data_IF_019257984032
#
_entry.id   IF_019257984032
#
_cell.length_a   1.000
_cell.length_b   1.000
_cell.length_c   1.000
_cell.angle_alpha   90.00
_cell.angle_beta   90.00
_cell.angle_gamma   90.00
#
_symmetry.space_group_name_H-M   'P 1'
#
loop_
_entity.id
_entity.type
_entity.pdbx_description
1 polymer ?
#
# COMPACT_ATOMS: atom_id res chain seq x y z
N UNK A 1 12.57 -13.36 42.27
CA UNK A 1 10.65 -13.29 41.80
C UNK A 1 11.09 -12.06 40.53
N UNK A 2 11.27 -12.74 39.45
CA UNK A 2 10.72 -11.85 38.46
C UNK A 2 9.07 -11.32 38.17
N UNK A 3 8.82 -10.83 38.29
CA UNK A 3 7.30 -10.10 38.60
C UNK A 3 6.37 -10.68 37.37
N UNK A 4 5.55 -11.56 37.73
CA UNK A 4 4.86 -12.16 37.08
C UNK A 4 3.66 -11.00 35.81
N UNK A 5 3.95 -10.40 36.82
CA UNK A 5 3.26 -8.91 36.16
C UNK A 5 3.86 -7.93 35.19
N UNK A 6 5.28 -8.51 34.90
CA UNK A 6 6.24 -7.77 33.74
C UNK A 6 5.63 -9.01 32.89
N UNK A 7 5.81 -10.40 32.99
CA UNK A 7 5.58 -11.54 31.69
C UNK A 7 3.96 -11.00 30.99
N UNK A 8 3.07 -10.29 32.11
CA UNK A 8 1.59 -9.93 31.66
C UNK A 8 1.45 -9.17 30.47
N UNK A 9 2.60 -8.10 31.26
CA UNK A 9 2.36 -6.91 30.40
C UNK A 9 3.17 -7.02 29.07
N UNK A 10 4.54 -7.58 29.09
CA UNK A 10 5.05 -8.17 27.41
C UNK A 10 4.10 -9.21 26.58
N UNK A 11 3.09 -9.98 27.52
CA UNK A 11 2.03 -10.61 26.69
C UNK A 11 0.91 -9.87 26.04
N UNK A 12 0.55 -9.10 26.86
CA UNK A 12 -0.46 -7.78 26.34
C UNK A 12 -0.05 -7.21 25.21
N UNK A 13 1.30 -6.65 25.20
CA UNK A 13 1.96 -6.23 24.21
C UNK A 13 2.54 -6.66 22.79
N UNK A 14 2.99 -7.99 23.38
CA UNK A 14 3.00 -8.99 22.09
C UNK A 14 1.64 -9.25 21.35
N UNK A 15 0.17 -9.51 22.42
CA UNK A 15 -1.16 -9.52 21.50
C UNK A 15 -1.58 -8.41 21.13
N UNK A 16 -1.42 -6.89 21.28
CA UNK A 16 -1.79 -6.45 20.69
C UNK A 16 -1.24 -6.13 19.36
N UNK A 17 0.48 -6.45 19.26
CA UNK A 17 1.11 -6.10 18.30
C UNK A 17 0.34 -7.16 17.12
N UNK A 18 0.21 -8.56 17.18
CA UNK A 18 -0.80 -9.36 16.33
C UNK A 18 -1.88 -8.72 15.88
N UNK A 19 -2.90 -8.56 16.45
CA UNK A 19 -3.93 -7.79 16.25
C UNK A 19 -3.92 -6.64 14.98
N UNK A 20 -2.56 -6.39 15.12
CA UNK A 20 -2.40 -4.83 14.01
C UNK A 20 -1.81 -5.16 12.86
N UNK A 21 -1.68 -6.49 12.10
CA UNK A 21 -1.34 -6.81 10.74
C UNK A 21 -2.42 -6.77 9.53
N UNK A 22 -3.79 -6.18 10.03
CA UNK A 22 -4.69 -6.07 9.11
C UNK A 22 -5.20 -4.95 8.91
N UNK A 23 -4.14 -3.68 9.22
CA UNK A 23 -4.76 -2.17 9.68
C UNK A 23 -3.56 -1.15 9.22
N UNK A 24 -2.45 -1.96 8.62
CA UNK A 24 -1.19 -1.22 7.90
C UNK A 24 -1.86 -0.07 7.08
N UNK A 25 -3.13 -0.24 6.24
CA UNK A 25 -3.12 0.62 5.00
C UNK A 25 -3.85 2.08 6.18
N UNK A 26 -4.25 1.90 7.38
CA UNK A 26 -5.07 3.57 7.67
C UNK A 26 -4.23 3.64 8.90
N UNK A 27 -3.53 3.00 9.58
CA UNK A 27 -2.84 3.25 11.17
C UNK A 27 -2.19 4.28 11.80
N UNK A 28 -1.22 4.22 10.34
CA UNK A 28 -0.23 4.99 11.07
C UNK A 28 -0.06 6.51 10.97
N UNK A 29 -1.15 7.44 10.33
CA UNK A 29 -0.84 8.82 10.27
C UNK A 29 -1.45 9.47 11.39
N UNK A 30 -1.99 8.32 12.36
CA UNK A 30 -2.12 9.23 13.86
C UNK A 30 -1.32 9.03 14.60
N UNK A 31 -0.13 8.56 14.42
CA UNK A 31 1.09 8.47 14.74
C UNK A 31 2.12 9.74 14.63
N UNK A 32 2.35 10.44 13.48
CA UNK A 32 2.81 11.38 12.89
C UNK A 32 2.86 12.21 13.43
N UNK A 33 1.87 12.86 14.68
CA UNK A 33 1.85 13.58 15.67
C UNK A 33 2.40 14.01 16.87
N UNK A 34 3.02 12.77 16.99
CA UNK A 34 3.95 12.36 18.21
C UNK A 34 5.68 12.29 18.00
N UNK A 35 6.16 12.20 16.64
CA UNK A 35 7.35 11.95 16.03
C UNK A 35 7.61 12.52 15.37
N UNK A 36 7.88 13.86 14.88
CA UNK A 36 7.89 14.84 13.56
C UNK A 36 9.61 14.55 13.29
N UNK A 37 9.77 13.12 12.67
CA UNK A 37 10.72 12.70 11.86
C UNK A 37 10.33 11.40 11.46
N UNK A 38 10.05 10.55 11.90
CA UNK A 38 9.34 9.25 10.89
C UNK A 38 8.09 9.47 10.32
N UNK A 39 7.99 10.07 8.90
CA UNK A 39 7.03 9.59 7.82
C UNK A 39 7.38 8.22 7.70
N UNK A 40 6.20 6.70 7.80
CA UNK A 40 6.39 6.13 7.07
C UNK A 40 6.39 6.25 5.33
N UNK A 41 7.16 6.42 4.75
CA UNK A 41 6.69 6.23 3.11
C UNK A 41 6.26 4.92 3.08
N UNK A 42 4.92 4.72 2.34
CA UNK A 42 5.15 3.59 1.47
C UNK A 42 5.69 3.14 0.95
N UNK A 43 6.21 2.02 1.00
CA UNK A 43 7.42 1.32 -0.14
C UNK A 43 7.20 2.22 -1.36
N UNK A 44 8.68 2.35 -1.39
CA UNK A 44 9.00 3.44 -2.44
C UNK A 44 8.45 2.74 -3.75
N UNK A 45 7.20 3.11 -4.10
CA UNK A 45 6.88 2.88 -5.36
C UNK A 45 7.00 3.54 -6.76
N UNK A 46 7.42 3.07 -7.59
CA UNK A 46 7.83 3.74 -8.81
C UNK A 46 7.01 5.37 -8.99
N UNK A 47 7.79 6.07 -9.89
CA UNK A 47 7.50 7.03 -10.38
C UNK A 47 6.48 6.63 -11.00
N UNK A 48 4.98 7.90 -11.32
CA UNK A 48 4.38 7.69 -11.31
C UNK A 48 3.25 6.90 -11.10
N UNK A 49 3.56 6.14 -9.97
CA UNK A 49 2.67 5.20 -8.80
C UNK A 49 2.43 5.68 -7.81
N UNK A 50 1.35 5.09 -7.21
CA UNK A 50 0.91 5.19 -5.38
C UNK A 50 0.34 3.81 -5.05
N UNK A 51 0.75 3.89 -3.93
CA UNK A 51 0.51 2.62 -2.88
C UNK A 51 -0.83 2.68 -2.84
N UNK A 52 -1.79 1.27 -2.77
CA UNK A 52 -2.93 1.87 -1.84
C UNK A 52 -3.29 -0.14 -1.98
N UNK A 53 -3.95 -0.57 -1.24
CA UNK A 53 -3.85 -1.46 -0.38
C UNK A 53 -5.37 -2.39 -0.51
N UNK A 54 -6.10 -1.31 -1.55
CA UNK A 54 -7.09 -1.73 -2.17
C UNK A 54 -7.76 -1.42 -3.15
N UNK A 55 -6.70 -1.65 -4.51
CA UNK A 55 -6.41 -1.14 -6.02
C UNK A 55 -7.04 -1.78 -6.69
N UNK A 56 -7.28 -1.49 -8.00
CA UNK A 56 -7.53 -2.47 -9.35
C UNK A 56 -6.99 -3.75 -9.34
N UNK A 57 -7.59 -4.82 -9.67
CA UNK A 57 -7.47 -6.36 -9.84
C UNK A 57 -6.32 -6.11 -11.09
N UNK A 58 -6.55 -5.43 -11.95
CA UNK A 58 -6.44 -5.38 -13.55
C UNK A 58 -5.59 -3.89 -13.91
N UNK A 59 -4.72 -3.46 -13.96
CA UNK A 59 -4.74 -2.09 -14.42
C UNK A 59 -4.56 -1.95 -16.07
N UNK A 60 -5.23 -0.91 -16.13
CA UNK A 60 -4.90 -0.49 -17.82
C UNK A 60 -3.69 -0.37 -18.17
N UNK A 61 -3.46 -0.78 -19.48
CA UNK A 61 -2.32 -0.69 -20.02
C UNK A 61 -2.52 -0.05 -21.56
N UNK A 62 -1.06 0.20 -22.25
CA UNK A 62 -1.52 1.16 -23.64
C UNK A 62 -2.21 0.01 -24.51
N UNK A 63 -2.10 -1.25 -24.94
CA UNK A 63 -2.35 -2.04 -25.58
C UNK A 63 -3.92 -2.43 -25.28
N UNK A 64 -4.29 -2.51 -23.81
CA UNK A 64 -5.77 -3.08 -23.24
C UNK A 64 -5.90 -2.01 -22.18
N UNK A 65 -6.77 -1.26 -22.76
CA UNK A 65 -7.69 -0.40 -21.78
C UNK A 65 -8.74 -0.68 -21.04
N UNK A 66 -9.02 -2.27 -20.98
CA UNK A 66 -9.98 -2.74 -20.60
C UNK A 66 -9.99 -2.97 -19.15
N UNK A 67 -10.73 -2.49 -18.36
CA UNK A 67 -10.18 -2.86 -16.69
C UNK A 67 -11.68 -3.86 -16.64
N UNK A 68 -11.79 -5.18 -16.19
CA UNK A 68 -12.79 -6.14 -15.41
C UNK A 68 -13.36 -5.44 -14.23
N UNK A 69 -14.39 -5.77 -14.36
CA UNK A 69 -14.97 -5.68 -13.53
C UNK A 69 -14.56 -6.48 -12.03
N UNK A 70 -14.02 -6.53 -10.91
CA UNK A 70 -13.02 -7.42 -9.65
C UNK A 70 -13.84 -7.40 -8.70
N UNK A 71 -14.32 -8.69 -8.31
CA UNK A 71 -14.56 -8.93 -6.75
C UNK A 71 -13.23 -8.49 -5.61
N UNK A 72 -12.43 -8.98 -5.80
CA UNK A 72 -11.18 -8.62 -5.61
C UNK A 72 -10.37 -7.72 -5.38
N UNK A 73 -9.70 -7.17 -4.59
CA UNK A 73 -8.60 -5.94 -4.69
C UNK A 73 -7.29 -6.21 -4.66
N UNK A 74 -6.59 -6.04 -4.91
CA UNK A 74 -4.57 -6.38 -4.49
C UNK A 74 -4.43 -5.27 -3.93
N UNK A 75 -3.51 -5.59 -2.97
CA UNK A 75 -2.59 -4.80 -2.59
C UNK A 75 -1.20 -4.39 -3.18
N UNK A 76 -0.82 -3.17 -3.11
CA UNK A 76 0.81 -3.02 -4.02
C UNK A 76 0.85 -1.43 -4.82
N UNK A 77 1.52 -1.28 -5.66
CA UNK A 77 1.70 -0.42 -6.52
C UNK A 77 0.67 0.32 -7.90
N UNK A 78 0.18 0.68 -8.01
CA UNK A 78 -0.80 1.59 -9.04
C UNK A 78 -0.73 2.53 -9.57
N UNK A 79 -0.91 2.97 -11.31
CA UNK A 79 -0.45 3.41 -11.81
C UNK A 79 -1.48 4.92 -11.11
N UNK A 80 -1.05 6.04 -11.07
CA UNK A 80 -1.97 7.32 -10.36
C UNK A 80 -2.52 7.64 -11.17
N UNK A 81 -3.83 8.35 -10.86
CA UNK A 81 -4.93 9.09 -11.68
C UNK A 81 -4.17 9.67 -13.27
N UNK A 82 -4.59 9.83 -14.17
CA UNK A 82 -4.40 10.11 -15.31
C UNK A 82 -3.13 9.46 -16.13
N UNK A 83 -2.48 8.23 -15.74
CA UNK A 83 -1.38 7.55 -16.14
C UNK A 83 -1.80 6.15 -16.24
N UNK A 84 -0.98 5.25 -17.41
CA UNK A 84 -1.45 4.25 -17.73
C UNK A 84 -0.22 3.39 -17.83
N UNK A 85 -0.17 1.92 -17.69
CA UNK A 85 0.74 1.37 -17.83
C UNK A 85 1.59 1.20 -18.94
N UNK A 86 2.62 1.61 -19.39
CA UNK A 86 3.39 0.77 -20.75
C UNK A 86 2.42 -0.62 -21.35
N UNK A 87 3.32 -1.25 -20.48
CA UNK A 87 2.45 -2.74 -20.82
C UNK A 87 2.76 -3.47 -19.48
N UNK A 88 2.13 -4.61 -19.25
CA UNK A 88 1.98 -5.15 -17.73
C UNK A 88 3.20 -5.24 -17.15
N UNK A 89 3.08 -4.99 -15.75
CA UNK A 89 4.24 -5.02 -14.84
C UNK A 89 5.24 -3.61 -15.47
N UNK A 90 5.16 -2.83 -16.40
CA UNK A 90 5.73 -2.09 -16.94
C UNK A 90 5.62 -0.74 -16.03
N UNK A 91 6.03 0.75 -16.60
CA UNK A 91 5.92 2.25 -15.96
C UNK A 91 5.16 2.33 -16.44
N UNK A 92 4.34 3.53 -15.03
CA UNK A 92 3.65 4.13 -15.72
C UNK A 92 3.77 5.32 -16.43
N UNK A 93 2.80 5.23 -17.23
CA UNK A 93 3.12 6.68 -18.73
C UNK A 93 2.15 7.55 -18.58
N UNK A 94 1.98 8.78 -19.90
CA UNK A 94 1.37 9.31 -19.78
C UNK A 94 0.31 8.80 -21.06
N UNK A 95 -1.36 8.37 -21.05
CA UNK A 95 -1.49 8.16 -22.30
C UNK A 95 -0.93 8.47 -23.85
N UNK A 96 -0.46 9.98 -23.84
CA UNK A 96 0.04 10.21 -24.85
C UNK A 96 0.69 9.77 -25.28
N UNK A 97 1.62 9.30 -24.64
CA UNK A 97 2.93 8.73 -24.83
C UNK A 97 3.16 6.98 -24.78
N UNK A 98 1.72 6.49 -25.18
CA UNK A 98 1.55 5.31 -25.42
C UNK A 98 2.17 4.82 -26.75
N UNK A 99 3.04 3.77 -27.28
CA UNK A 99 3.64 3.42 -28.02
C UNK A 99 2.66 3.36 -29.19
N UNK A 100 2.30 2.99 -30.35
CA UNK A 100 1.97 3.31 -31.55
C UNK A 100 1.68 1.72 -31.83
#
# INVERSE_FOLDING_TARGET
>A
MVSVLRLLFFCCLFVSAALAQRSYCKGLAALAAIFPGTTPSPPPCPANEEYSCCGTCVEPYCKNRKVPVCLVCAEGCFCKSGFIREVIGGKCITPKSCPK
#
